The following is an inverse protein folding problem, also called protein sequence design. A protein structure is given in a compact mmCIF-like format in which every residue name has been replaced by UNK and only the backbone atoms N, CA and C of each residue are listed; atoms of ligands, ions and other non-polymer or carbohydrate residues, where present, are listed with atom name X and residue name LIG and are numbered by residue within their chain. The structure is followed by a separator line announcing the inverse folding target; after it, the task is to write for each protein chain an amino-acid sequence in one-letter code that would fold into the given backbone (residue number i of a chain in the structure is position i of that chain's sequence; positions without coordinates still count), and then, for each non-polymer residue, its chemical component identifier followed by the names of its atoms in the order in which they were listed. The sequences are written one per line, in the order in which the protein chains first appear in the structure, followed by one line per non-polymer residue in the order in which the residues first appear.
data_IF_996113676939
#
_entry.id   IF_996113676939
#
_cell.length_a   1.000
_cell.length_b   1.000
_cell.length_c   1.000
_cell.angle_alpha   90.00
_cell.angle_beta   90.00
_cell.angle_gamma   90.00
#
_symmetry.space_group_name_H-M   'P 1'
#
loop_
_entity.id
_entity.type
_entity.pdbx_description
1 polymer ?
#
# COMPACT_ATOMS: atom_id res chain seq x y z
N UNK A 1 -23.29 -14.38 19.36
CA UNK A 1 -24.28 -15.02 18.00
C UNK A 1 -23.69 -14.15 16.30
N UNK A 2 -23.78 -12.69 16.62
CA UNK A 2 -23.66 -12.02 15.55
C UNK A 2 -22.21 -12.40 15.28
N UNK A 3 -21.06 -12.30 15.98
CA UNK A 3 -19.43 -12.68 15.86
C UNK A 3 -19.36 -13.81 14.93
N UNK A 4 -20.36 -15.56 15.15
CA UNK A 4 -20.04 -15.95 14.39
C UNK A 4 -20.64 -16.04 13.15
N UNK A 5 -21.57 -15.61 13.26
CA UNK A 5 -22.56 -15.17 11.76
C UNK A 5 -21.53 -14.29 10.73
N UNK A 6 -21.06 -13.37 11.21
CA UNK A 6 -20.01 -12.60 10.61
C UNK A 6 -18.82 -12.95 9.93
N UNK A 7 -18.22 -14.38 10.72
CA UNK A 7 -17.33 -14.65 10.49
C UNK A 7 -17.26 -16.21 9.85
N UNK A 8 -18.74 -16.58 9.76
CA UNK A 8 -19.14 -17.76 8.65
C UNK A 8 -19.23 -17.56 7.20
N UNK A 9 -19.84 -15.85 7.10
CA UNK A 9 -20.21 -15.14 6.61
C UNK A 9 -18.73 -14.61 5.49
N UNK A 10 -17.78 -14.40 5.87
CA UNK A 10 -17.17 -13.34 5.48
C UNK A 10 -15.85 -15.09 4.76
N UNK A 11 -15.89 -16.26 5.97
CA UNK A 11 -15.49 -17.31 5.20
C UNK A 11 -15.35 -17.73 3.73
N UNK A 12 -16.70 -17.33 3.83
CA UNK A 12 -17.45 -16.96 2.18
C UNK A 12 -17.20 -16.74 1.67
N UNK A 13 -17.23 -15.30 1.67
CA UNK A 13 -17.39 -14.07 0.74
C UNK A 13 -15.78 -13.19 0.46
N UNK A 14 -15.39 -13.64 1.31
CA UNK A 14 -13.48 -12.74 1.66
C UNK A 14 -13.11 -13.37 2.91
N UNK A 15 -12.36 -14.71 2.44
CA UNK A 15 -11.74 -15.40 3.76
C UNK A 15 -10.44 -14.95 4.29
N UNK A 16 -9.99 -14.01 3.60
CA UNK A 16 -8.97 -13.38 3.81
C UNK A 16 -9.16 -12.16 5.03
N UNK A 17 -10.61 -12.10 5.16
CA UNK A 17 -11.02 -10.90 5.95
C UNK A 17 -10.93 -12.05 7.27
N UNK A 18 -10.95 -13.39 7.59
CA UNK A 18 -11.14 -13.66 8.42
C UNK A 18 -9.58 -15.02 9.04
N UNK A 19 -8.53 -14.98 8.06
CA UNK A 19 -7.19 -15.89 8.46
C UNK A 19 -6.72 -14.71 8.05
N UNK A 20 -6.41 -14.05 9.38
CA UNK A 20 -5.14 -12.67 9.65
C UNK A 20 -4.46 -13.45 9.82
N UNK A 21 -3.25 -13.30 9.01
CA UNK A 21 -1.75 -13.73 9.40
C UNK A 21 -1.05 -13.58 11.32
N UNK A 22 -0.93 -13.76 11.57
CA UNK A 22 0.52 -13.12 12.76
C UNK A 22 1.53 -12.90 11.90
N UNK A 23 1.82 -10.97 12.03
CA UNK A 23 2.65 -11.22 11.30
C UNK A 23 3.82 -9.84 12.38
N UNK A 24 5.03 -9.31 11.84
CA UNK A 24 5.42 -8.00 12.91
C UNK A 24 6.15 -7.22 11.89
N UNK A 25 6.26 -5.89 12.13
CA UNK A 25 6.14 -4.44 11.87
C UNK A 25 8.38 -4.91 11.55
N UNK A 26 9.08 -4.42 10.53
CA UNK A 26 10.00 -4.09 10.26
C UNK A 26 10.64 -3.23 9.55
N UNK A 27 11.73 -2.15 10.59
CA UNK A 27 11.82 -0.65 10.48
C UNK A 27 13.19 -0.73 9.80
N UNK A 28 13.34 -2.01 8.88
CA UNK A 28 14.97 -2.12 8.08
C UNK A 28 14.75 -2.93 6.77
N UNK A 29 15.34 -2.75 5.89
CA UNK A 29 16.13 -3.17 4.98
C UNK A 29 17.36 -3.33 4.72
N UNK A 30 17.75 -3.44 5.74
CA UNK A 30 19.53 -4.07 5.87
C UNK A 30 18.93 -5.65 5.34
N UNK A 31 19.77 -6.69 4.74
CA UNK A 31 19.68 -8.00 4.34
C UNK A 31 19.85 -8.79 5.86
N UNK A 32 20.83 -8.16 6.17
CA UNK A 32 21.09 -8.94 7.07
C UNK A 32 20.51 -9.24 8.87
N UNK A 33 19.70 -7.81 8.91
CA UNK A 33 18.67 -7.66 9.42
C UNK A 33 17.43 -8.25 9.68
N UNK A 34 17.07 -8.03 7.91
CA UNK A 34 15.54 -9.16 7.63
C UNK A 34 15.80 -9.99 7.51
N UNK A 35 16.76 -11.23 7.34
CA UNK A 35 16.70 -12.50 7.35
C UNK A 35 17.30 -13.11 8.69
N UNK A 36 17.73 -12.24 9.59
CA UNK A 36 17.56 -12.82 11.04
C UNK A 36 16.42 -12.58 11.31
N UNK A 37 15.28 -11.59 11.13
CA UNK A 37 13.93 -11.56 11.66
C UNK A 37 13.20 -12.29 11.11
N UNK A 38 13.18 -13.03 9.82
CA UNK A 38 12.60 -14.28 9.16
C UNK A 38 13.16 -15.65 9.75
N UNK A 39 14.75 -15.72 10.21
CA UNK A 39 14.63 -16.55 11.08
C UNK A 39 14.14 -16.75 12.35
N UNK A 40 14.13 -15.70 13.19
CA UNK A 40 13.23 -15.37 14.16
C UNK A 40 11.46 -15.62 14.19
N UNK A 41 10.89 -15.16 13.21
CA UNK A 41 9.57 -15.70 12.42
C UNK A 41 9.22 -16.74 12.78
N UNK A 42 10.21 -17.78 11.88
CA UNK A 42 9.85 -19.21 11.75
C UNK A 42 10.10 -20.18 13.14
N UNK A 43 10.82 -19.63 13.98
CA UNK A 43 11.32 -19.65 15.30
C UNK A 43 9.65 -19.67 16.48
N UNK A 44 9.18 -18.76 15.46
CA UNK A 44 8.59 -18.17 17.38
C UNK A 44 7.20 -18.40 16.69
N UNK A 45 6.66 -18.88 14.82
CA UNK A 45 5.67 -19.23 13.99
C UNK A 45 5.01 -17.93 14.27
N UNK A 46 5.70 -16.44 13.62
CA UNK A 46 4.92 -15.43 13.12
C UNK A 46 5.26 -16.22 11.58
N UNK A 47 4.35 -15.64 10.88
CA UNK A 47 3.49 -16.18 9.58
C UNK A 47 4.23 -15.19 8.53
N UNK A 48 3.87 -13.78 8.66
CA UNK A 48 4.50 -13.17 7.79
C UNK A 48 5.87 -11.53 8.47
N UNK A 49 6.06 -10.98 7.85
CA UNK A 49 6.99 -9.64 8.25
C UNK A 49 6.33 -8.60 6.90
N UNK A 50 5.54 -7.14 7.89
CA UNK A 50 5.86 -6.26 6.71
C UNK A 50 7.22 -5.47 6.59
N UNK A 51 7.69 -5.06 5.84
CA UNK A 51 8.50 -3.98 5.93
C UNK A 51 7.61 -2.62 5.73
N UNK A 52 8.00 -2.10 7.24
CA UNK A 52 7.06 -1.09 7.48
C UNK A 52 7.66 0.42 7.36
N UNK A 53 6.86 1.83 7.83
CA UNK A 53 7.04 2.86 7.62
C UNK A 53 8.36 2.82 8.48
N UNK A 54 9.69 3.83 7.46
CA UNK A 54 10.57 3.58 7.98
C UNK A 54 11.89 2.65 7.93
N UNK A 55 11.48 2.00 7.41
CA UNK A 55 12.29 0.91 7.18
C UNK A 55 13.35 1.04 5.58
N UNK A 56 12.47 2.12 4.83
CA UNK A 56 13.78 2.12 4.11
C UNK A 56 13.15 1.56 2.53
N UNK A 57 12.02 0.66 2.40
CA UNK A 57 11.37 0.23 1.18
C UNK A 57 10.94 1.17 0.47
N UNK A 58 11.04 1.43 -0.41
CA UNK A 58 10.94 2.02 -1.43
C UNK A 58 9.53 1.68 -2.74
N UNK A 59 8.61 1.28 -2.83
CA UNK A 59 8.11 0.49 -3.70
C UNK A 59 7.83 1.25 -5.08
N UNK A 60 8.24 2.67 -5.27
CA UNK A 60 8.41 3.21 -6.48
C UNK A 60 9.58 3.11 -7.13
N UNK A 61 10.31 2.76 -6.75
CA UNK A 61 11.63 3.00 -7.44
C UNK A 61 11.26 1.44 -7.90
N UNK A 62 11.24 0.56 -9.22
CA UNK A 62 10.95 -0.19 -10.19
C UNK A 62 12.20 -0.55 -10.94
N UNK A 63 13.52 -0.37 -10.59
CA UNK A 63 14.27 -0.62 -11.09
C UNK A 63 15.15 -2.13 -10.68
N UNK A 64 15.81 -2.31 -12.03
CA UNK A 64 16.09 -3.61 -11.96
C UNK A 64 17.21 -4.16 -10.61
N UNK A 65 17.55 -3.44 -10.37
CA UNK A 65 18.68 -3.67 -8.60
C UNK A 65 17.85 -3.60 -7.57
N UNK A 66 16.54 -2.51 -7.56
CA UNK A 66 16.09 -2.64 -6.39
C UNK A 66 14.85 -3.53 -6.45
N UNK A 67 14.29 -4.13 -7.42
CA UNK A 67 13.20 -5.37 -7.79
C UNK A 67 14.09 -6.43 -7.46
N UNK A 68 15.23 -6.53 -7.48
CA UNK A 68 16.16 -7.60 -7.83
C UNK A 68 16.35 -8.25 -6.06
N UNK A 69 16.61 -6.93 -5.76
CA UNK A 69 17.03 -6.99 -3.89
C UNK A 69 15.97 -7.30 -3.57
N UNK A 70 14.67 -6.61 -3.40
CA UNK A 70 13.82 -7.67 -2.56
C UNK A 70 13.05 -8.82 -2.78
N UNK A 71 13.09 -9.30 -3.98
CA UNK A 71 13.14 -10.47 -4.38
C UNK A 71 13.45 -11.18 -3.72
N UNK A 72 14.96 -11.17 -3.93
CA UNK A 72 15.99 -11.78 -2.97
C UNK A 72 15.35 -12.23 -1.75
N UNK A 73 14.96 -11.33 -0.70
CA UNK A 73 14.63 -11.16 0.42
C UNK A 73 12.97 -11.80 0.95
N UNK A 74 12.32 -11.82 0.04
CA UNK A 74 11.09 -12.54 -0.46
C UNK A 74 11.08 -14.11 -0.64
N UNK A 75 12.31 -14.60 -1.20
CA UNK A 75 12.61 -15.78 -1.53
C UNK A 75 13.25 -16.40 -0.18
N UNK A 76 13.56 -15.50 -0.03
CA UNK A 76 14.50 -16.71 1.62
C UNK A 76 13.44 -16.54 2.70
N UNK A 77 12.66 -15.27 2.39
CA UNK A 77 11.40 -15.62 3.60
C UNK A 77 10.43 -16.97 2.97
N UNK A 78 9.98 -16.98 2.04
CA UNK A 78 9.16 -17.73 1.24
C UNK A 78 10.00 -19.27 1.93
N UNK A 79 11.06 -19.33 1.63
CA UNK A 79 11.63 -20.35 1.46
C UNK A 79 11.80 -21.49 3.09
N UNK A 80 11.67 -20.13 3.98
CA UNK A 80 11.49 -20.38 5.72
C UNK A 80 9.63 -20.65 5.70
N UNK A 81 9.04 -20.43 4.95
CA UNK A 81 7.22 -20.62 5.56
C UNK A 81 6.94 -19.03 6.23
N UNK A 82 7.66 -18.02 5.74
CA UNK A 82 7.01 -16.42 6.30
C UNK A 82 6.86 -15.84 5.19
N UNK A 83 5.78 -15.41 5.16
CA UNK A 83 5.43 -14.40 3.96
C UNK A 83 6.20 -12.57 4.14
N UNK A 84 6.17 -12.04 3.37
CA UNK A 84 6.94 -10.61 3.44
C UNK A 84 5.78 -9.95 2.93
N UNK A 85 5.61 -8.60 3.69
CA UNK A 85 4.69 -7.82 3.50
C UNK A 85 5.52 -6.17 2.63
N UNK A 86 4.45 -4.93 2.27
CA UNK A 86 5.07 -4.10 2.29
C UNK A 86 4.34 -2.66 2.44
N UNK A 87 4.93 -1.72 2.82
CA UNK A 87 4.20 -0.06 3.08
C UNK A 87 4.73 0.66 2.21
N UNK A 88 3.76 1.37 1.70
CA UNK A 88 3.92 2.50 1.03
C UNK A 88 2.77 3.77 2.05
N UNK A 89 3.73 4.97 1.61
CA UNK A 89 2.64 6.69 1.87
C UNK A 89 2.20 6.78 1.44
N UNK A 90 0.31 6.83 1.22
CA UNK A 90 -0.10 8.03 0.29
C UNK A 90 -0.54 9.33 0.72
N UNK A 91 -0.81 9.24 2.13
CA UNK A 91 -1.25 10.56 2.91
C UNK A 91 -0.01 11.29 3.37
N UNK A 92 0.23 12.53 4.23
CA UNK A 92 1.02 13.39 4.75
C UNK A 92 2.40 13.61 4.08
N UNK A 93 1.93 13.69 2.53
CA UNK A 93 3.31 13.55 1.95
C UNK A 93 3.32 14.79 0.69
N UNK A 94 3.85 15.07 0.04
CA UNK A 94 4.30 16.53 -0.74
C UNK A 94 5.05 15.81 -1.69
N UNK A 95 4.38 15.72 -3.10
CA UNK A 95 5.17 15.46 -4.67
C UNK A 95 5.36 16.92 -5.47
N UNK A 96 3.84 17.43 -5.79
CA UNK A 96 4.33 18.74 -6.22
C UNK A 96 2.83 19.43 -6.58
N UNK A 97 2.91 20.78 -6.91
CA UNK A 97 1.93 21.31 -7.13
C UNK A 97 0.74 21.06 -8.35
N UNK A 98 1.55 20.37 -9.34
CA UNK A 98 0.58 20.05 -10.63
C UNK A 98 0.07 18.50 -9.27
N UNK A 99 0.13 17.82 -8.74
CA UNK A 99 -0.23 16.51 -8.46
C UNK A 99 -0.73 16.69 -6.86
N UNK A 100 -0.58 17.01 -5.66
CA UNK A 100 -0.99 17.57 -4.81
C UNK A 100 -2.71 18.21 -4.68
N UNK A 101 -3.40 17.37 -3.44
CA UNK A 101 -4.97 17.32 -3.62
C UNK A 101 -4.60 19.25 -3.19
N UNK A 102 -5.48 20.15 -4.14
CA UNK A 102 -5.89 20.85 -3.89
C UNK A 102 -6.98 21.93 -2.83
N UNK A 103 -6.59 21.93 -1.60
CA UNK A 103 -8.02 22.72 -0.96
C UNK A 103 -8.91 23.56 -1.40
N UNK A 104 -10.47 22.81 -1.39
CA UNK A 104 -11.71 23.48 -2.06
C UNK A 104 -11.41 25.35 -0.89
N UNK A 105 -11.31 25.33 0.12
CA UNK A 105 -11.05 26.57 1.01
C UNK A 105 -10.31 27.61 0.56
N UNK A 106 -8.70 27.42 0.52
CA UNK A 106 -7.54 27.85 0.10
C UNK A 106 -7.23 28.29 -1.43
N UNK A 107 -7.87 27.36 -2.09
CA UNK A 107 -7.38 26.94 -3.80
C UNK A 107 -5.86 26.94 -3.90
N UNK A 108 -4.95 26.10 -3.03
CA UNK A 108 -4.08 25.63 -2.59
C UNK A 108 -3.91 24.64 -1.78
N UNK A 109 -2.69 23.50 -2.54
CA UNK A 109 -2.28 22.26 -2.08
C UNK A 109 -2.45 22.41 -0.25
N UNK A 110 -2.66 21.23 0.60
CA UNK A 110 -1.97 21.31 1.91
C UNK A 110 -3.06 22.00 2.20
N UNK A 111 -3.05 22.20 4.48
CA UNK A 111 -3.95 22.48 4.78
C UNK A 111 -5.36 21.50 5.20
N UNK A 112 -5.02 20.64 4.65
CA UNK A 112 -6.10 19.13 4.92
C UNK A 112 -5.81 18.53 6.41
N UNK A 113 -6.27 17.66 7.05
CA UNK A 113 -6.38 17.00 7.98
C UNK A 113 -5.01 16.41 7.87
N UNK A 114 -4.39 15.65 7.38
CA UNK A 114 -3.09 15.19 7.45
C UNK A 114 -2.01 15.96 6.55
N UNK A 115 -2.05 17.13 6.03
CA UNK A 115 -1.13 17.81 5.80
C UNK A 115 -1.72 18.07 4.30
N UNK A 116 -0.73 18.07 3.24
CA UNK A 116 -0.91 17.33 2.02
C UNK A 116 -0.87 16.03 1.89
N UNK A 117 -1.43 15.52 0.71
CA UNK A 117 -1.68 14.45 0.26
C UNK A 117 -1.41 14.48 -1.53
N UNK A 118 -0.98 13.62 -2.38
CA UNK A 118 -1.54 13.27 -3.65
C UNK A 118 -2.25 12.83 -4.20
N UNK A 119 -3.46 13.59 -5.20
CA UNK A 119 -4.39 13.12 -5.51
C UNK A 119 -3.55 12.09 -6.75
N UNK A 120 -4.71 10.59 -6.28
CA UNK A 120 -4.68 9.71 -6.90
C UNK A 120 -5.01 9.64 -8.43
N UNK A 121 -5.66 10.65 -8.58
CA UNK A 121 -6.41 11.43 -10.10
C UNK A 121 -5.92 12.30 -10.67
N UNK A 122 -4.23 12.56 -10.43
CA UNK A 122 -3.37 12.89 -11.35
C UNK A 122 -2.62 11.73 -12.04
N UNK A 123 -1.83 12.22 -13.09
CA UNK A 123 -1.06 11.56 -14.00
C UNK A 123 0.43 11.03 -12.90
N UNK A 124 0.33 11.23 -11.96
CA UNK A 124 1.42 10.71 -10.92
C UNK A 124 0.58 9.70 -10.08
N UNK A 125 -0.40 9.93 -9.90
CA UNK A 125 -1.49 8.81 -9.25
C UNK A 125 -1.33 7.95 -10.00
N UNK A 126 -1.39 7.42 -11.46
CA UNK A 126 -1.86 6.29 -12.27
C UNK A 126 -0.05 6.21 -12.19
N UNK A 127 0.44 6.52 -12.76
CA UNK A 127 2.22 5.67 -12.31
C UNK A 127 2.27 5.36 -11.05
N UNK A 128 2.00 6.35 -10.10
CA UNK A 128 2.00 5.28 -8.67
C UNK A 128 1.55 3.58 -8.53
N UNK A 129 -0.03 3.75 -8.82
CA UNK A 129 -0.81 2.72 -8.78
C UNK A 129 -0.15 1.28 -9.56
N UNK A 130 0.36 2.05 -10.84
CA UNK A 130 1.57 1.01 -11.83
C UNK A 130 2.64 0.70 -11.24
N UNK A 131 3.21 1.44 -10.35
CA UNK A 131 4.64 0.98 -9.92
C UNK A 131 4.55 0.41 -8.97
N UNK A 132 3.69 0.42 -7.85
CA UNK A 132 3.29 -0.28 -6.73
C UNK A 132 2.96 -2.06 -7.41
N UNK A 133 1.93 -2.12 -8.46
CA UNK A 133 1.37 -3.23 -8.69
C UNK A 133 2.85 -4.21 -9.65
N UNK A 134 3.62 -3.33 -9.90
CA UNK A 134 4.67 -3.84 -10.30
C UNK A 134 5.61 -4.52 -9.85
N UNK A 135 5.80 -3.64 -8.36
CA UNK A 135 7.19 -3.82 -7.46
C UNK A 135 6.28 -5.04 -6.83
N UNK A 136 5.11 -5.08 -6.65
CA UNK A 136 4.31 -6.51 -5.97
C UNK A 136 4.41 -7.68 -6.51
N UNK A 137 4.11 -7.55 -7.83
CA UNK A 137 4.31 -8.48 -8.51
C UNK A 137 5.72 -9.02 -9.19
N UNK A 138 6.12 -8.32 -9.31
CA UNK A 138 7.78 -8.86 -9.68
C UNK A 138 8.49 -8.96 -8.28
N UNK A 139 8.19 -8.68 -7.26
CA UNK A 139 8.97 -9.19 -6.05
C UNK A 139 8.41 -10.00 -5.11
N UNK A 140 6.83 -10.66 -5.35
CA UNK A 140 5.99 -11.58 -4.91
C UNK A 140 5.96 -11.51 -3.26
N UNK A 141 5.65 -9.66 -3.21
CA UNK A 141 5.32 -9.49 -1.51
C UNK A 141 4.00 -9.35 -1.87
N UNK A 142 3.52 -10.16 -0.06
CA UNK A 142 1.92 -10.79 -0.68
C UNK A 142 0.54 -9.71 0.43
N UNK A 143 1.32 -8.79 1.12
CA UNK A 143 0.49 -7.65 1.44
C UNK A 143 0.93 -6.56 1.40
N UNK A 144 0.02 -5.48 1.19
CA UNK A 144 0.08 -3.87 1.18
C UNK A 144 -0.33 -3.58 1.76
N UNK A 145 0.47 -2.41 2.95
CA UNK A 145 0.21 -1.87 4.35
C UNK A 145 0.33 -0.33 3.33
N UNK A 146 -0.82 0.59 4.23
CA UNK A 146 -0.50 1.72 3.44
C UNK A 146 -1.70 2.55 4.86
N UNK A 147 -1.25 3.74 5.15
CA UNK A 147 -1.85 4.40 6.75
C UNK A 147 -3.16 5.10 6.13
N UNK A 148 -4.33 4.45 6.69
CA UNK A 148 -5.55 4.67 6.94
C UNK A 148 -6.08 4.19 5.64
N UNK A 149 -7.74 4.09 5.94
CA UNK A 149 -8.82 3.55 4.80
C UNK A 149 -8.70 5.06 3.72
N UNK A 150 -7.90 4.89 2.85
CA UNK A 150 -7.52 5.67 2.27
C UNK A 150 -8.20 5.95 0.83
N UNK A 151 -9.38 7.00 1.00
CA UNK A 151 -10.01 7.57 -0.08
C UNK A 151 -9.34 9.00 -0.45
N UNK A 152 -8.23 9.11 -0.56
CA UNK A 152 -8.12 10.86 -0.27
C UNK A 152 -8.58 11.81 0.61
N UNK A 153 -7.98 13.14 0.07
CA UNK A 153 -8.18 14.10 0.46
C UNK A 153 -9.21 14.78 -0.72
N UNK A 154 -10.21 15.27 -0.41
CA UNK A 154 -11.16 16.27 -1.75
C UNK A 154 -10.21 16.86 -2.37
N UNK A 155 -10.78 17.03 -3.79
CA UNK A 155 -9.59 17.80 -4.44
C UNK A 155 -9.81 18.91 -5.63
N UNK A 156 -10.00 19.95 -5.10
CA UNK A 156 -10.38 21.12 -6.05
C UNK A 156 -10.04 21.24 -7.23
N UNK A 157 -8.90 20.50 -7.71
CA UNK A 157 -7.97 21.28 -9.56
C UNK A 157 -8.93 20.81 -10.18
N UNK A 158 -8.55 21.46 -10.87
CA UNK A 158 -9.53 21.11 -12.54
C UNK A 158 -8.85 21.01 -13.33
N UNK A 159 -7.69 20.55 -13.13
CA UNK A 159 -6.02 20.33 -14.34
C UNK A 159 -5.96 18.59 -13.68
N UNK A 160 -6.37 17.81 -12.80
CA UNK A 160 -5.90 16.72 -13.33
C UNK A 160 -6.86 15.63 -14.40
N UNK A 161 -6.08 14.71 -14.57
CA UNK A 161 -6.76 14.02 -15.55
C UNK A 161 -8.02 13.36 -15.22
N UNK A 162 -8.03 12.30 -14.34
CA UNK A 162 -9.32 12.10 -13.58
C UNK A 162 -9.93 11.67 -12.79
N UNK A 163 -10.20 13.77 -13.03
CA UNK A 163 -11.13 13.91 -12.26
C UNK A 163 -11.84 14.98 -12.57
N UNK A 164 -12.76 15.80 -12.62
CA UNK A 164 -13.48 17.49 -13.38
C UNK A 164 -13.14 18.14 -11.92
N UNK A 165 -12.83 17.78 -10.93
CA UNK A 165 -13.28 18.56 -10.05
C UNK A 165 -13.27 18.62 -8.65
N UNK A 166 -13.64 19.60 -7.67
CA UNK A 166 -14.25 19.28 -6.45
C UNK A 166 -15.75 17.60 -6.21
N UNK A 167 -16.23 17.59 -6.99
CA UNK A 167 -17.53 17.18 -6.53
C UNK A 167 -17.67 15.93 -7.13
N UNK A 168 -16.48 15.24 -7.88
CA UNK A 168 -16.46 13.81 -8.12
C UNK A 168 -14.80 13.29 -7.65
N UNK A 169 -13.99 14.38 -7.06
CA UNK A 169 -12.66 14.27 -7.09
C UNK A 169 -12.41 13.28 -5.80
N UNK A 170 -13.29 12.90 -4.91
CA UNK A 170 -13.27 11.99 -3.65
C UNK A 170 -13.18 10.71 -3.84
N UNK A 171 -14.97 10.17 -5.21
CA UNK A 171 -15.27 9.32 -6.01
C UNK A 171 -13.93 8.69 -6.60
N UNK A 172 -13.75 9.37 -7.47
CA UNK A 172 -12.90 8.56 -8.45
C UNK A 172 -11.03 8.70 -7.53
N UNK A 173 -11.21 9.12 -6.68
CA UNK A 173 -9.68 8.69 -5.98
C UNK A 173 -10.58 7.60 -5.32
N UNK A 174 -11.31 7.40 -4.24
CA UNK A 174 -11.52 5.84 -3.64
C UNK A 174 -11.98 4.88 -4.78
N UNK A 175 -12.17 5.15 -6.12
CA UNK A 175 -12.19 4.13 -7.24
C UNK A 175 -10.85 3.68 -7.63
N UNK A 176 -10.10 4.42 -7.71
CA UNK A 176 -8.63 3.97 -8.05
C UNK A 176 -8.50 2.76 -6.94
N UNK A 177 -8.45 3.52 -6.20
CA UNK A 177 -7.59 2.80 -5.03
C UNK A 177 -8.11 1.10 -4.49
N UNK A 178 -9.62 1.28 -5.30
CA UNK A 178 -10.18 -0.21 -4.75
C UNK A 178 -10.20 -0.73 -5.70
N UNK A 179 -9.61 -0.15 -7.10
CA UNK A 179 -8.69 -1.15 -8.18
C UNK A 179 -7.68 -1.87 -7.78
N UNK A 180 -7.14 -1.02 -7.53
CA UNK A 180 -5.73 -1.52 -7.01
C UNK A 180 -6.02 -2.66 -5.80
N UNK A 181 -6.80 -2.45 -4.87
CA UNK A 181 -7.25 -3.48 -4.13
C UNK A 181 -7.43 -4.87 -4.55
N UNK A 182 -8.41 -4.59 -5.33
CA UNK A 182 -9.13 -5.67 -6.06
C UNK A 182 -8.19 -6.76 -7.30
N UNK A 183 -7.32 -5.60 -7.91
CA UNK A 183 -6.19 -6.67 -8.53
C UNK A 183 -5.21 -6.87 -7.56
N UNK A 184 -5.09 -6.24 -6.52
CA UNK A 184 -4.39 -7.55 -5.47
C UNK A 184 -4.79 -9.09 -5.07
N UNK A 185 -6.37 -8.71 -4.66
CA UNK A 185 -7.08 -9.81 -4.48
C UNK A 185 -7.54 -11.00 -5.52
N UNK A 186 -7.05 -10.63 -6.98
CA UNK A 186 -7.00 -11.36 -8.10
C UNK A 186 -5.78 -12.09 -8.25
N UNK A 187 -4.87 -12.12 -7.88
CA UNK A 187 -3.42 -11.94 -8.33
C UNK A 187 -2.54 -12.37 -7.36
N UNK A 188 -2.69 -12.36 -5.82
CA UNK A 188 -2.40 -12.95 -4.21
C UNK A 188 -2.82 -13.65 -4.33
#
# INVERSE_FOLDING_TARGET
RTGLFKRRFYKTIAPWTTENPIFMHLTSTDPEIVKRAVDQCQECGYEMIILSFGSGLNMEDISEENIARFKTLVDYAHSKGVEMGCYSLLASRWIGDDVDCINPKTGKRGGMRYGSAPCLCSDWGEEYLQKIKTFIERTGMSCFEHDGSYAGDVCASTTHTHHKGLNDSHWNQFHRITELYNWMCANG
#
